data_IF_053035906649
#
_entry.id   IF_053035906649
#
_cell.length_a   1.000
_cell.length_b   1.000
_cell.length_c   1.000
_cell.angle_alpha   90.00
_cell.angle_beta   90.00
_cell.angle_gamma   90.00
#
_symmetry.space_group_name_H-M   'P 1'
#
loop_
_entity.id
_entity.type
_entity.pdbx_description
1 polymer ?
#
# COMPACT_ATOMS: atom_id res chain seq x y z
N UNK A 1 -12.81 8.35 -18.93
CA UNK A 1 -10.86 8.11 -19.22
C UNK A 1 -10.48 9.15 -18.19
N UNK A 2 -8.99 8.58 -17.87
CA UNK A 2 -8.00 9.57 -16.89
C UNK A 2 -6.84 10.26 -17.84
N UNK A 3 -6.91 11.56 -17.63
CA UNK A 3 -6.37 12.57 -18.25
C UNK A 3 -4.60 11.95 -18.37
N UNK A 4 -3.70 12.66 -19.43
CA UNK A 4 -2.35 12.47 -19.13
C UNK A 4 -1.95 12.87 -18.18
N UNK A 5 -2.30 13.59 -17.25
CA UNK A 5 -1.88 14.21 -16.12
C UNK A 5 -2.21 12.98 -14.89
N UNK A 6 -3.12 12.58 -15.05
CA UNK A 6 -3.79 11.41 -13.80
C UNK A 6 -2.62 10.37 -14.35
N UNK A 7 -2.47 9.85 -15.95
CA UNK A 7 -1.24 8.91 -15.82
C UNK A 7 -0.05 9.13 -15.43
N UNK A 8 0.37 10.29 -15.37
CA UNK A 8 1.71 10.50 -14.93
C UNK A 8 1.71 10.11 -13.73
N UNK A 9 0.86 10.69 -12.75
CA UNK A 9 0.55 11.07 -11.52
C UNK A 9 0.94 9.23 -10.80
N UNK A 10 0.25 8.80 -11.61
CA UNK A 10 -0.06 6.85 -10.88
C UNK A 10 0.99 6.78 -11.58
N UNK A 11 2.07 6.52 -12.98
CA UNK A 11 2.92 5.83 -12.71
C UNK A 11 4.08 6.39 -11.79
N UNK A 12 4.12 7.74 -11.49
CA UNK A 12 5.21 8.35 -10.33
C UNK A 12 4.87 7.76 -9.19
N UNK A 13 3.73 7.42 -8.65
CA UNK A 13 3.44 6.62 -7.72
C UNK A 13 3.23 5.23 -7.37
N UNK A 14 3.56 4.97 -8.57
CA UNK A 14 3.44 3.18 -8.68
C UNK A 14 5.28 2.63 -8.47
N UNK A 15 5.69 4.05 -9.13
CA UNK A 15 7.77 3.79 -8.75
C UNK A 15 7.78 3.73 -7.50
N UNK A 16 6.98 4.98 -6.62
CA UNK A 16 7.26 5.53 -5.28
C UNK A 16 6.91 3.55 -4.67
N UNK A 17 5.90 2.91 -4.85
CA UNK A 17 5.21 2.30 -4.20
C UNK A 17 6.34 0.92 -4.22
N UNK A 18 7.00 0.52 -5.09
CA UNK A 18 7.73 -0.28 -6.12
C UNK A 18 8.87 -0.04 -4.96
N UNK A 19 9.69 1.16 -4.75
CA UNK A 19 10.79 1.32 -3.99
C UNK A 19 10.75 0.75 -2.74
N UNK A 20 9.23 1.48 -2.05
CA UNK A 20 9.30 1.23 -0.85
C UNK A 20 8.67 -0.64 -0.44
N UNK A 21 7.99 -1.09 -1.27
CA UNK A 21 7.68 -2.41 -1.23
C UNK A 21 9.49 -3.39 -1.02
N UNK A 22 10.30 -2.88 -2.23
CA UNK A 22 11.64 -3.47 -2.37
C UNK A 22 12.49 -3.37 -0.80
N UNK A 23 12.41 -2.14 -0.28
CA UNK A 23 12.36 -1.85 0.73
C UNK A 23 12.22 -2.82 1.96
N UNK A 24 10.64 -2.67 1.97
CA UNK A 24 10.16 -3.88 2.79
C UNK A 24 10.78 -4.89 3.09
N UNK A 25 10.66 -5.72 1.88
CA UNK A 25 11.15 -7.26 1.49
C UNK A 25 12.70 -7.06 2.08
N UNK A 26 13.76 -6.12 1.42
CA UNK A 26 14.74 -6.46 1.83
C UNK A 26 15.20 -6.11 2.82
N UNK A 27 14.47 -5.64 3.77
CA UNK A 27 14.46 -5.56 5.68
C UNK A 27 13.88 -6.55 6.21
N UNK A 28 13.46 -7.85 5.52
CA UNK A 28 12.72 -8.91 6.29
C UNK A 28 11.44 -8.79 6.64
N UNK A 29 10.21 -7.49 6.24
CA UNK A 29 8.83 -7.74 6.49
C UNK A 29 8.30 -8.49 6.68
N UNK A 30 7.89 -9.46 6.93
CA UNK A 30 6.76 -10.50 6.84
C UNK A 30 5.72 -10.33 7.67
N UNK A 31 5.05 -9.05 7.92
CA UNK A 31 3.42 -8.89 8.69
C UNK A 31 2.38 -9.17 7.93
N UNK A 32 1.67 -9.77 8.63
CA UNK A 32 0.40 -10.88 8.34
C UNK A 32 -0.69 -9.44 7.95
N UNK A 33 -0.68 -8.56 7.19
CA UNK A 33 -1.35 -7.44 6.66
C UNK A 33 -2.49 -7.57 5.66
N UNK A 34 -3.75 -9.03 5.89
CA UNK A 34 -4.90 -8.90 5.01
C UNK A 34 -5.55 -7.29 4.60
N UNK A 35 -6.09 -7.01 3.69
CA UNK A 35 -7.05 -6.35 3.41
C UNK A 35 -8.20 -6.66 3.41
N UNK A 36 -9.06 -5.50 4.30
CA UNK A 36 -10.84 -5.82 3.99
C UNK A 36 -11.52 -4.61 3.10
N UNK A 37 -11.97 -4.67 2.02
CA UNK A 37 -12.66 -3.93 1.05
C UNK A 37 -14.02 -4.10 0.57
N UNK A 38 -14.71 -3.45 1.36
CA UNK A 38 -16.38 -3.91 1.42
C UNK A 38 -16.45 -5.09 1.79
N UNK A 39 -16.94 -6.22 1.01
CA UNK A 39 -17.31 -7.73 1.36
C UNK A 39 -15.63 -8.48 0.87
N UNK A 40 -14.81 -8.07 0.18
CA UNK A 40 -13.52 -8.36 -0.48
C UNK A 40 -12.67 -8.64 1.33
N UNK A 41 -12.31 -10.06 1.07
CA UNK A 41 -11.29 -10.24 2.08
C UNK A 41 -9.71 -10.78 1.11
N UNK A 42 -8.81 -9.86 1.37
CA UNK A 42 -7.34 -10.60 1.33
C UNK A 42 -7.22 -12.09 1.19
N UNK A 43 -7.37 -12.62 2.52
CA UNK A 43 -7.39 -13.96 2.79
C UNK A 43 -8.25 -15.08 1.39
N UNK A 44 -9.49 -14.52 1.03
CA UNK A 44 -10.45 -14.97 0.08
C UNK A 44 -10.02 -16.11 -0.81
N UNK A 45 -8.66 -15.83 -1.21
CA UNK A 45 -8.13 -16.27 -2.22
C UNK A 45 -6.40 -16.89 -1.86
N UNK A 46 -6.28 -16.34 -0.58
CA UNK A 46 -4.99 -16.96 -0.63
C UNK A 46 -4.53 -18.50 -0.27
N UNK A 47 -4.02 -18.81 -1.17
CA UNK A 47 -3.46 -20.26 -0.62
C UNK A 47 -2.49 -20.75 0.73
N UNK A 48 -1.55 -19.70 1.51
CA UNK A 48 -0.68 -19.71 2.21
C UNK A 48 -1.76 -19.78 3.56
N UNK A 49 -3.59 -19.41 3.54
CA UNK A 49 -4.30 -19.13 4.69
C UNK A 49 -3.79 -20.05 5.60
N UNK A 50 -3.67 -21.65 5.44
CA UNK A 50 -3.41 -22.47 6.17
C UNK A 50 -2.12 -22.37 7.44
N UNK A 51 -1.16 -21.91 6.56
CA UNK A 51 0.17 -21.58 7.73
C UNK A 51 0.35 -19.76 7.84
N UNK A 52 -0.45 -19.10 7.65
CA UNK A 52 0.08 -17.82 8.29
C UNK A 52 -0.33 -17.70 9.33
N UNK A 53 -1.24 -18.40 9.94
CA UNK A 53 -1.78 -18.65 11.55
C UNK A 53 -3.07 -17.21 11.59
N UNK A 54 -3.22 -16.50 10.65
CA UNK A 54 -4.16 -15.23 10.82
C UNK A 54 -5.36 -15.76 10.72
N UNK A 55 -5.77 -14.73 12.23
CA UNK A 55 -7.25 -15.08 13.03
C UNK A 55 -7.78 -14.06 13.58
N UNK A 56 -8.46 -13.45 12.84
CA UNK A 56 -9.28 -12.21 13.20
C UNK A 56 -9.66 -12.43 15.24
N UNK A 57 -9.75 -13.48 15.90
CA UNK A 57 -10.44 -13.68 16.78
C UNK A 57 -9.43 -13.80 17.87
N UNK A 58 -7.94 -13.78 17.53
CA UNK A 58 -6.53 -13.33 18.44
C UNK A 58 -6.00 -11.71 18.35
N UNK A 59 -5.90 -11.42 19.62
CA UNK A 59 -5.80 -10.05 19.84
C UNK A 59 -4.16 -9.62 19.18
N UNK A 60 -4.49 -8.55 18.27
CA UNK A 60 -3.48 -8.10 17.41
C UNK A 60 -3.33 -8.55 15.80
N UNK A 61 -4.21 -9.36 15.58
CA UNK A 61 -4.35 -9.98 14.29
C UNK A 61 -5.86 -8.95 13.70
N UNK A 62 -5.99 -8.27 12.79
CA UNK A 62 -6.92 -7.46 12.03
C UNK A 62 -6.43 -7.85 11.46
N UNK A 63 -7.77 -7.21 10.07
CA UNK A 63 -8.01 -6.81 8.82
C UNK A 63 -7.27 -5.08 8.78
N UNK A 64 -6.72 -5.22 7.39
CA UNK A 64 -6.77 -3.48 7.42
C UNK A 64 -7.49 -3.20 6.49
N UNK A 65 -8.74 -2.33 7.08
CA UNK A 65 -9.87 -1.73 6.49
C UNK A 65 -9.50 -1.11 4.79
N UNK A 66 -9.39 -1.10 4.04
CA UNK A 66 -9.64 -0.25 2.69
C UNK A 66 -10.71 0.81 2.23
N UNK A 67 -11.01 2.02 2.99
CA UNK A 67 -11.79 2.94 2.55
C UNK A 67 -12.44 2.42 1.37
N UNK A 68 -13.88 3.24 0.79
CA UNK A 68 -14.31 3.75 -0.12
C UNK A 68 -13.91 5.26 -0.09
N UNK A 69 -12.97 5.52 -1.24
CA UNK A 69 -12.33 7.10 -0.92
C UNK A 69 -12.93 7.73 -2.17
N UNK A 70 -13.38 9.13 -2.53
CA UNK A 70 -13.38 9.44 -4.17
C UNK A 70 -11.77 9.12 -4.57
N UNK A 71 -11.83 9.53 -5.95
CA UNK A 71 -11.04 9.68 -7.00
C UNK A 71 -10.28 10.72 -6.71
N UNK A 72 -10.75 11.62 -6.68
CA UNK A 72 -9.43 13.04 -6.27
C UNK A 72 -9.12 13.22 -4.81
N UNK A 73 -9.53 12.70 -4.36
CA UNK A 73 -9.43 12.56 -2.57
C UNK A 73 -8.00 11.35 -2.65
N UNK A 74 -8.05 10.40 -3.79
CA UNK A 74 -6.85 9.56 -4.25
C UNK A 74 -5.60 9.97 -4.57
N UNK A 75 -6.27 10.71 -5.61
CA UNK A 75 -5.44 11.87 -6.32
C UNK A 75 -4.38 12.63 -5.40
N UNK A 76 -5.03 13.37 -5.07
CA UNK A 76 -4.62 14.22 -3.99
C UNK A 76 -3.77 13.59 -3.02
N UNK A 77 -3.85 12.58 -2.20
CA UNK A 77 -2.96 11.48 -1.09
C UNK A 77 -1.89 10.75 -2.20
N UNK A 78 -1.87 10.49 -3.40
CA UNK A 78 -0.77 10.50 -4.16
C UNK A 78 0.17 11.52 -4.41
N UNK A 79 -0.67 12.92 -5.03
CA UNK A 79 0.22 13.50 -4.80
C UNK A 79 1.06 14.42 -3.28
N UNK A 80 0.45 14.15 -2.57
CA UNK A 80 1.17 14.20 -1.42
C UNK A 80 2.08 13.52 -0.83
N UNK A 81 1.85 12.39 -1.15
CA UNK A 81 3.04 11.38 -0.89
C UNK A 81 4.23 11.48 -1.87
N UNK A 82 4.42 11.60 -2.96
CA UNK A 82 5.23 11.86 -3.76
C UNK A 82 6.25 13.73 -3.42
N UNK A 83 5.48 14.16 -3.01
CA UNK A 83 5.78 15.58 -2.80
C UNK A 83 7.21 15.60 -1.71
N UNK A 84 6.27 14.57 -0.62
CA UNK A 84 7.04 14.25 1.02
C UNK A 84 8.21 13.74 0.06
N UNK A 85 8.19 12.36 -0.43
CA UNK A 85 9.63 11.77 -1.16
C UNK A 85 10.49 12.48 -1.38
N UNK A 86 10.51 13.18 -2.54
CA UNK A 86 11.23 14.25 -2.68
C UNK A 86 11.85 15.58 -1.89
N UNK A 87 11.21 15.68 -0.83
CA UNK A 87 11.64 16.36 0.16
C UNK A 87 12.29 15.82 0.97
N UNK A 88 12.45 14.11 1.43
CA UNK A 88 13.01 13.22 2.21
C UNK A 88 14.17 12.47 1.51
N UNK A 89 14.37 12.61 0.08
CA UNK A 89 15.43 12.32 -1.04
C UNK A 89 17.07 13.21 -1.05
N UNK A 90 17.02 14.20 0.04
CA UNK A 90 17.95 15.59 0.09
C UNK A 90 18.68 15.24 1.29
N UNK A 91 18.36 13.73 1.69
CA UNK A 91 19.42 13.53 2.86
C UNK A 91 20.06 12.05 3.12
N UNK A 92 20.23 11.47 1.81
CA UNK A 92 21.21 10.44 1.86
C UNK A 92 22.47 10.84 1.62
N UNK A 93 23.21 10.22 2.22
CA UNK A 93 24.60 11.29 2.61
C UNK A 93 25.22 10.39 1.95
N UNK A 94 26.64 11.10 1.76
CA UNK A 94 28.11 11.29 1.24
C UNK A 94 28.42 10.28 2.04
#
# INVERSE_FOLDING_TARGET
TASSDDFKIINEYTGYLLKNIVKGISSGRVERYPVLKGDYKGCQYCPYKGLCGFDPGLKGCRYHFLPKVKEDAIREGMIEKLSKEQNNGDKVDR
#
